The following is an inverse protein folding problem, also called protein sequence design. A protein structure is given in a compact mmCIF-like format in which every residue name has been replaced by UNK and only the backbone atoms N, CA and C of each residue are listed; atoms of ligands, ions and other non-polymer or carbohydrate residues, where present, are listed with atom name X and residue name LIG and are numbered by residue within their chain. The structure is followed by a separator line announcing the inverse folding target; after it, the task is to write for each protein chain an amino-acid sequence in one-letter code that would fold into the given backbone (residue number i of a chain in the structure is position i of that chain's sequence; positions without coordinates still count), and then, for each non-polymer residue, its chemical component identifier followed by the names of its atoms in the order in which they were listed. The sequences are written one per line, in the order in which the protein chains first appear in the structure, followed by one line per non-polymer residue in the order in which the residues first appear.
data_IF_515609372125
#
_entry.id   IF_515609372125
#
_cell.length_a   1.000
_cell.length_b   1.000
_cell.length_c   1.000
_cell.angle_alpha   90.00
_cell.angle_beta   90.00
_cell.angle_gamma   90.00
#
_symmetry.space_group_name_H-M   'P 1'
#
loop_
_entity.id
_entity.type
_entity.pdbx_description
1 polymer ?
#
# COMPACT_ATOMS: atom_id res chain seq x y z
N UNK A 1 -10.87 20.85 -57.67
CA UNK A 1 -9.79 20.64 -56.72
C UNK A 1 -9.99 19.96 -55.59
N UNK A 2 -9.45 18.76 -55.26
CA UNK A 2 -9.59 18.13 -53.95
C UNK A 2 -8.21 18.79 -53.04
N UNK A 3 -7.93 19.76 -52.16
CA UNK A 3 -7.42 19.64 -51.28
C UNK A 3 -7.63 19.97 -49.90
N UNK A 4 -7.07 19.34 -48.82
CA UNK A 4 -7.49 18.99 -47.22
C UNK A 4 -8.27 18.05 -46.83
N UNK A 5 -8.22 16.90 -47.03
CA UNK A 5 -7.98 15.68 -45.77
C UNK A 5 -7.08 15.35 -45.10
N UNK A 6 -5.76 15.81 -45.13
CA UNK A 6 -3.98 15.50 -45.06
C UNK A 6 -3.90 15.95 -43.83
N UNK A 7 -4.42 17.12 -42.92
CA UNK A 7 -3.72 17.74 -41.74
C UNK A 7 -4.56 16.89 -40.23
N UNK A 8 -5.64 15.78 -40.77
CA UNK A 8 -6.38 15.96 -39.32
C UNK A 8 -5.60 14.35 -38.55
N UNK A 9 -4.56 13.64 -39.19
CA UNK A 9 -4.37 12.08 -39.19
C UNK A 9 -2.86 12.51 -38.42
N UNK A 10 -2.11 13.59 -38.19
CA UNK A 10 -0.97 13.64 -37.74
C UNK A 10 -1.50 14.26 -35.84
N UNK A 11 -2.49 14.21 -35.43
CA UNK A 11 -2.73 14.55 -34.05
C UNK A 11 -3.23 13.28 -33.09
N UNK A 12 -3.35 11.97 -34.05
CA UNK A 12 -3.27 10.75 -33.01
C UNK A 12 -2.22 9.96 -33.20
N UNK A 13 -1.09 10.63 -33.07
CA UNK A 13 0.21 9.76 -32.76
C UNK A 13 0.85 9.94 -31.56
N UNK A 14 0.25 11.21 -30.52
CA UNK A 14 0.59 11.43 -29.59
C UNK A 14 -0.19 11.09 -28.22
N UNK A 15 -0.93 10.30 -28.34
CA UNK A 15 -1.11 9.64 -26.94
C UNK A 15 -0.15 7.90 -26.60
N UNK A 16 1.41 8.54 -26.17
CA UNK A 16 2.09 7.80 -25.95
C UNK A 16 2.07 7.19 -24.34
N UNK A 17 1.09 5.99 -23.97
CA UNK A 17 0.34 4.93 -23.72
C UNK A 17 1.47 5.35 -22.31
N UNK A 18 0.73 5.54 -21.21
CA UNK A 18 1.67 6.02 -19.96
C UNK A 18 2.18 4.85 -19.50
N UNK A 19 2.97 5.15 -19.15
CA UNK A 19 4.33 3.89 -18.74
C UNK A 19 4.45 4.54 -17.17
N UNK A 20 3.25 4.61 -16.52
CA UNK A 20 3.12 5.31 -15.01
C UNK A 20 3.20 3.81 -14.65
N UNK A 21 3.62 3.74 -12.84
CA UNK A 21 3.56 2.51 -12.13
C UNK A 21 1.93 2.44 -11.81
N UNK A 22 1.54 1.20 -11.75
CA UNK A 22 -0.08 0.43 -11.81
C UNK A 22 0.16 0.86 -10.32
N UNK A 23 -1.17 1.28 -9.67
CA UNK A 23 -1.46 1.25 -8.47
C UNK A 23 -2.31 0.32 -7.53
N UNK A 24 -2.86 -0.72 -7.41
CA UNK A 24 -3.84 -1.67 -6.89
C UNK A 24 -4.14 -1.74 -5.81
N UNK A 25 -5.15 -0.81 -4.93
CA UNK A 25 -5.45 -1.08 -3.54
C UNK A 25 -5.83 -2.60 -3.18
N UNK A 26 -5.03 -3.36 -2.79
CA UNK A 26 -5.48 -4.54 -1.86
C UNK A 26 -6.64 -4.46 -0.99
N UNK A 27 -6.39 -3.97 0.43
CA UNK A 27 -7.45 -3.30 1.27
C UNK A 27 -6.95 -2.33 1.63
N UNK A 28 -8.08 -1.98 2.74
CA UNK A 28 -8.41 -1.05 3.62
C UNK A 28 -8.46 -1.55 5.15
N UNK A 29 -7.84 -1.13 6.15
CA UNK A 29 -8.05 -1.40 7.48
C UNK A 29 -8.38 -0.16 8.37
N UNK A 30 -9.39 0.19 8.77
CA UNK A 30 -9.36 1.41 9.31
C UNK A 30 -9.14 1.13 11.05
N UNK A 31 -8.57 2.00 11.62
CA UNK A 31 -8.36 2.28 13.27
C UNK A 31 -9.44 1.59 13.78
N UNK A 32 -9.14 1.07 15.70
CA UNK A 32 -10.59 0.77 15.60
C UNK A 32 -11.62 2.00 16.06
N UNK A 33 -11.05 3.11 16.24
CA UNK A 33 -12.13 4.43 16.98
C UNK A 33 -12.18 5.39 15.26
N UNK A 34 -11.53 4.67 14.15
CA UNK A 34 -11.62 5.17 12.62
C UNK A 34 -11.39 6.11 11.98
N UNK A 35 -10.54 6.83 13.01
CA UNK A 35 -9.34 7.95 13.10
C UNK A 35 -8.33 7.40 11.69
N UNK A 36 -7.79 6.33 11.32
CA UNK A 36 -7.03 6.15 10.89
C UNK A 36 -7.02 4.90 9.82
N UNK A 37 -6.58 4.85 8.81
CA UNK A 37 -6.72 3.88 7.97
C UNK A 37 -4.89 3.25 7.41
N UNK A 38 -4.94 1.76 7.55
CA UNK A 38 -3.87 1.14 7.00
C UNK A 38 -4.30 0.65 5.80
N UNK A 39 -3.70 1.33 4.27
CA UNK A 39 -4.10 0.69 3.21
C UNK A 39 -2.47 0.21 2.70
N UNK A 40 -3.09 -1.40 2.30
CA UNK A 40 -2.62 -2.38 1.59
C UNK A 40 -2.44 -2.53 0.66
N UNK A 41 -1.43 -1.88 -0.53
CA UNK A 41 -1.57 -1.88 -2.19
C UNK A 41 -0.10 -2.52 -2.27
N UNK A 42 -0.72 -2.59 -4.14
CA UNK A 42 0.70 -3.39 -4.66
C UNK A 42 0.83 -2.55 -6.28
N UNK A 43 2.17 -1.73 -6.16
CA UNK A 43 2.97 -0.98 -6.98
C UNK A 43 3.14 -2.05 -8.39
N UNK A 44 2.70 -1.78 -9.47
CA UNK A 44 3.64 -2.36 -10.20
C UNK A 44 4.05 -1.42 -11.83
N UNK A 45 5.43 -1.49 -11.63
CA UNK A 45 6.47 -1.02 -13.17
C UNK A 45 6.54 -1.42 -13.97
N UNK A 46 6.57 -3.04 -14.06
CA UNK A 46 6.16 -3.53 -15.06
C UNK A 46 5.44 -4.94 -15.25
N UNK A 47 5.74 -5.93 -16.34
CA UNK A 47 4.96 -7.21 -16.09
C UNK A 47 5.18 -8.45 -15.51
N UNK A 48 6.81 -8.06 -14.91
CA UNK A 48 6.98 -9.38 -13.94
C UNK A 48 6.52 -9.33 -12.73
N UNK A 49 7.09 -10.59 -12.02
CA UNK A 49 6.86 -10.51 -10.64
C UNK A 49 7.58 -9.84 -9.90
N UNK A 50 9.17 -9.89 -10.47
CA UNK A 50 10.22 -9.22 -9.59
C UNK A 50 9.18 -7.18 -9.77
N UNK A 51 8.55 -6.75 -10.70
CA UNK A 51 8.47 -5.49 -11.09
C UNK A 51 7.13 -4.84 -9.90
N UNK A 52 7.01 -5.85 -8.98
CA UNK A 52 5.51 -5.55 -7.96
C UNK A 52 5.97 -5.77 -6.67
N UNK A 53 5.73 -4.37 -6.11
CA UNK A 53 5.94 -4.12 -4.65
C UNK A 53 4.50 -4.29 -3.74
N UNK A 54 4.04 -4.96 -2.80
CA UNK A 54 3.36 -4.69 -2.22
C UNK A 54 3.99 -3.69 -0.87
N UNK A 55 3.13 -2.28 -0.44
CA UNK A 55 3.73 -1.43 0.02
C UNK A 55 1.96 -1.13 1.57
N UNK A 56 2.54 -0.56 2.64
CA UNK A 56 1.72 -0.44 3.33
C UNK A 56 1.94 1.38 3.55
N UNK A 57 0.57 2.04 3.14
CA UNK A 57 0.45 3.31 3.61
C UNK A 57 -0.52 3.51 4.95
N UNK A 58 -0.46 4.54 5.70
CA UNK A 58 -1.03 4.76 7.13
C UNK A 58 -1.25 6.01 7.04
N UNK A 59 -2.60 6.63 6.96
CA UNK A 59 -2.76 8.15 7.15
C UNK A 59 -4.04 8.10 7.94
N UNK A 60 -4.12 9.00 8.05
CA UNK A 60 -5.17 9.52 8.91
C UNK A 60 -6.76 9.62 8.44
N UNK A 61 -7.95 9.03 8.47
CA UNK A 61 -9.08 8.62 7.77
C UNK A 61 -9.66 10.40 7.04
N UNK A 62 -8.99 11.22 7.65
CA UNK A 62 -9.43 13.10 6.48
C UNK A 62 -8.57 12.80 5.78
N UNK A 63 -7.31 11.69 5.11
CA UNK A 63 -6.69 12.17 4.09
C UNK A 63 -6.73 11.60 3.24
N UNK A 64 -6.81 11.92 1.94
CA UNK A 64 -6.60 11.27 0.54
C UNK A 64 -5.61 10.31 0.77
N UNK A 65 -6.15 9.40 0.04
CA UNK A 65 -4.65 7.79 -0.33
C UNK A 65 -3.57 8.57 -1.21
N UNK A 66 -2.04 8.18 -1.15
CA UNK A 66 -1.16 8.95 -1.79
C UNK A 66 -0.14 7.86 -1.86
N UNK A 67 0.05 7.13 -2.73
CA UNK A 67 0.86 6.06 -3.00
C UNK A 67 2.42 6.05 -3.09
N UNK A 68 2.82 7.46 -3.02
CA UNK A 68 4.61 7.93 -2.72
C UNK A 68 4.39 7.98 -1.58
N UNK A 69 3.44 7.94 -0.61
CA UNK A 69 3.68 7.82 0.86
C UNK A 69 3.38 6.42 2.00
N UNK A 70 4.58 6.12 1.93
CA UNK A 70 4.77 4.53 2.86
C UNK A 70 5.25 4.23 3.82
N UNK A 71 5.17 3.55 4.72
CA UNK A 71 6.32 3.14 5.59
C UNK A 71 6.77 1.76 5.58
N UNK A 72 6.40 0.62 4.40
CA UNK A 72 6.75 -0.24 4.28
C UNK A 72 6.68 -0.73 3.08
N UNK A 73 7.74 -1.47 2.65
CA UNK A 73 7.74 -2.07 0.65
C UNK A 73 8.54 -3.42 0.97
N UNK A 74 7.70 -4.35 0.09
CA UNK A 74 8.21 -5.58 -0.19
C UNK A 74 7.65 -6.12 -1.46
N UNK A 75 8.92 -6.78 -1.98
CA UNK A 75 8.67 -7.86 -3.23
C UNK A 75 8.49 -9.40 -2.87
N UNK A 76 8.32 -9.52 -4.17
CA UNK A 76 7.54 -11.48 -4.30
C UNK A 76 6.32 -11.82 -4.10
N UNK A 77 5.13 -10.64 -4.10
CA UNK A 77 3.68 -10.91 -4.55
C UNK A 77 3.04 -11.54 -3.13
N UNK A 78 3.71 -11.46 -2.18
CA UNK A 78 3.22 -11.83 -0.85
C UNK A 78 2.01 -11.43 -0.45
N UNK A 79 0.90 -11.87 0.04
CA UNK A 79 -0.64 -10.90 1.31
C UNK A 79 0.59 -11.11 2.35
N UNK A 80 -0.14 -10.04 3.08
CA UNK A 80 0.11 -9.82 4.81
C UNK A 80 -1.33 -9.36 5.26
N UNK A 81 -0.49 -9.75 6.94
CA UNK A 81 -1.51 -9.33 7.36
C UNK A 81 -1.74 -7.61 8.27
N UNK A 82 -2.61 -6.93 8.24
CA UNK A 82 -2.69 -5.83 9.24
C UNK A 82 -3.57 -5.73 10.54
N UNK A 83 -3.01 -5.94 11.30
CA UNK A 83 -3.82 -5.85 12.52
C UNK A 83 -3.70 -4.82 13.64
N UNK A 84 -4.51 -3.81 13.90
CA UNK A 84 -5.16 -3.23 14.92
C UNK A 84 -4.86 -3.44 16.46
N UNK A 85 -3.96 -3.31 16.92
CA UNK A 85 -3.65 -3.45 18.40
C UNK A 85 -4.40 -2.22 19.26
N UNK A 86 -4.61 -1.22 18.99
CA UNK A 86 -5.21 0.03 19.49
C UNK A 86 -5.78 0.68 18.16
N UNK A 87 -5.73 1.99 19.13
CA UNK A 87 -6.61 3.33 18.15
C UNK A 87 -4.67 3.84 17.06
N UNK A 88 -3.70 3.66 17.96
CA UNK A 88 -2.46 4.22 17.15
C UNK A 88 -1.47 3.15 17.05
N UNK A 89 -1.97 1.75 17.51
CA UNK A 89 -0.68 0.59 17.40
C UNK A 89 -1.17 -0.51 16.22
N UNK A 90 -0.17 -0.52 15.50
CA UNK A 90 -0.50 -1.22 13.91
C UNK A 90 0.36 -2.79 14.11
N UNK A 91 -0.13 -3.49 13.87
CA UNK A 91 0.64 -4.71 13.34
C UNK A 91 0.98 -5.38 12.19
N UNK A 92 1.82 -4.90 11.44
CA UNK A 92 2.19 -5.38 9.82
C UNK A 92 3.21 -6.69 10.01
N UNK A 93 2.21 -8.14 9.85
CA UNK A 93 3.04 -9.36 9.48
C UNK A 93 3.17 -9.63 8.22
N UNK A 94 4.39 -10.02 7.97
CA UNK A 94 4.51 -10.39 6.24
C UNK A 94 5.53 -12.00 6.42
N UNK A 95 5.87 -11.97 5.42
CA UNK A 95 6.30 -13.48 4.94
C UNK A 95 7.68 -13.72 5.32
N UNK A 96 8.21 -14.80 5.89
CA UNK A 96 9.59 -14.60 6.16
C UNK A 96 10.57 -14.63 4.73
N UNK A 97 10.49 -15.35 3.45
CA UNK A 97 10.79 -15.40 2.05
C UNK A 97 10.39 -14.29 1.41
N UNK A 98 9.76 -12.64 2.19
CA UNK A 98 9.72 -11.62 1.50
C UNK A 98 10.96 -11.02 1.08
N UNK A 99 11.28 -10.22 0.09
CA UNK A 99 12.58 -9.38 -0.25
C UNK A 99 11.86 -7.80 0.66
N UNK A 100 12.63 -7.43 1.53
CA UNK A 100 11.83 -5.89 1.97
C UNK A 100 12.77 -5.08 1.39
N UNK A 101 11.96 -3.94 0.52
CA UNK A 101 12.66 -3.28 0.07
C UNK A 101 12.94 -1.75 0.60
N UNK A 102 11.74 -1.50 1.68
CA UNK A 102 11.62 -0.42 2.24
C UNK A 102 10.99 -0.26 3.92
N UNK A 103 11.70 -0.13 4.89
CA UNK A 103 10.97 -0.25 6.15
C UNK A 103 11.48 1.13 6.79
N UNK A 104 10.42 2.24 7.84
CA UNK A 104 10.21 3.03 8.22
C UNK A 104 9.30 3.26 9.37
N UNK A 105 10.11 3.72 10.47
CA UNK A 105 8.18 4.08 11.68
C UNK A 105 7.90 4.79 11.11
N UNK A 106 6.16 4.75 10.87
CA UNK A 106 5.03 5.41 10.62
C UNK A 106 5.41 6.75 11.63
N UNK A 107 5.78 7.98 10.94
CA UNK A 107 5.80 9.08 11.81
C UNK A 107 4.61 9.80 11.02
N UNK A 108 3.46 10.16 11.47
CA UNK A 108 2.71 10.98 10.89
C UNK A 108 3.62 12.35 10.80
N UNK A 109 3.41 12.80 9.66
CA UNK A 109 4.44 14.21 9.18
C UNK A 109 5.70 13.65 8.56
N UNK A 110 6.26 12.64 8.12
CA UNK A 110 7.07 12.85 7.63
C UNK A 110 6.79 12.06 6.13
N UNK A 111 6.43 12.51 4.80
CA UNK A 111 7.51 13.13 3.95
C UNK A 111 7.81 14.85 4.09
N UNK A 112 5.98 15.31 4.82
CA UNK A 112 6.59 16.64 4.60
C UNK A 112 4.89 17.53 5.48
N UNK A 113 4.99 17.50 6.34
CA UNK A 113 4.04 18.42 7.36
C UNK A 113 4.68 17.58 9.18
N UNK A 114 4.34 18.50 9.55
CA UNK A 114 5.15 18.12 11.48
C UNK A 114 3.71 18.35 12.40
N UNK A 115 3.34 17.16 12.93
CA UNK A 115 2.45 17.00 14.16
C UNK A 115 3.42 15.88 14.58
N UNK A 116 4.51 15.94 15.86
CA UNK A 116 5.15 15.05 16.50
C UNK A 116 4.48 14.27 17.53
N UNK A 117 2.97 14.79 17.68
CA UNK A 117 2.57 14.70 19.00
C UNK A 117 1.32 12.87 18.50
N UNK A 118 1.47 13.01 17.14
CA UNK A 118 0.31 11.79 16.47
C UNK A 118 1.46 10.79 16.03
N UNK A 119 2.32 9.76 17.15
CA UNK A 119 3.49 8.55 16.48
C UNK A 119 2.02 7.70 16.09
N UNK A 120 1.70 7.34 15.82
CA UNK A 120 1.18 5.55 15.66
C UNK A 120 3.25 4.55 15.52
N UNK A 121 2.41 3.99 16.40
CA UNK A 121 3.66 2.80 16.49
C UNK A 121 3.20 1.61 15.25
N UNK A 122 3.84 1.37 14.44
CA UNK A 122 3.85 0.11 13.51
C UNK A 122 5.17 -0.54 13.73
N UNK A 123 4.28 -2.45 14.36
CA UNK A 123 5.20 -3.50 14.68
C UNK A 123 5.57 -3.82 13.39
N UNK A 124 6.43 -4.13 13.06
CA UNK A 124 7.21 -5.37 11.76
C UNK A 124 7.39 -6.49 12.32
N UNK A 125 6.35 -7.57 11.94
CA UNK A 125 6.62 -9.20 12.33
C UNK A 125 6.95 -9.92 11.07
N UNK A 126 7.88 -10.61 11.20
CA UNK A 126 8.18 -12.01 9.85
C UNK A 126 7.69 -13.18 10.68
N UNK A 127 6.73 -14.08 9.93
CA UNK A 127 6.19 -14.92 10.74
C UNK A 127 6.16 -16.30 8.80
N UNK A 128 6.44 -17.39 8.60
CA UNK A 128 6.35 -18.41 7.71
C UNK A 128 4.39 -18.43 7.33
N UNK A 129 4.69 -18.30 6.07
CA UNK A 129 3.41 -18.50 5.34
C UNK A 129 2.38 -20.05 5.71
N UNK A 130 1.21 -19.72 6.59
CA UNK A 130 0.34 -20.65 6.79
C UNK A 130 0.01 -21.46 5.56
N UNK A 131 0.17 -20.98 4.27
CA UNK A 131 -0.48 -21.70 2.94
C UNK A 131 0.78 -21.82 1.68
N UNK A 132 1.72 -21.47 2.19
CA UNK A 132 3.20 -22.03 1.28
C UNK A 132 3.50 -20.52 0.89
N UNK A 133 2.49 -19.27 0.45
CA UNK A 133 2.18 -18.48 0.16
C UNK A 133 0.91 -17.73 0.62
N UNK A 134 1.12 -16.33 1.53
CA UNK A 134 0.04 -15.69 1.98
C UNK A 134 -1.29 -15.88 0.54
N UNK A 135 -1.93 -16.21 1.29
CA UNK A 135 -3.66 -15.80 0.61
C UNK A 135 -4.09 -14.46 0.97
N UNK A 136 -4.20 -13.60 0.93
CA UNK A 136 -5.57 -12.00 0.92
C UNK A 136 -6.31 -12.70 1.92
N UNK A 137 -6.00 -13.00 3.06
CA UNK A 137 -7.18 -12.70 4.17
C UNK A 137 -7.05 -11.36 4.76
N UNK A 138 -8.46 -10.93 4.27
CA UNK A 138 -9.05 -9.88 4.97
C UNK A 138 -9.21 -9.29 6.49
N UNK A 139 -8.01 -9.58 7.04
CA UNK A 139 -8.35 -9.51 9.10
C UNK A 139 -8.27 -8.00 9.27
N UNK A 140 -8.72 -7.48 8.98
CA UNK A 140 -9.15 -6.17 10.01
C UNK A 140 -9.34 -6.49 11.44
N UNK A 141 -8.36 -7.60 12.56
CA UNK A 141 -8.83 -8.05 13.77
C UNK A 141 -8.53 -6.44 14.87
N UNK A 142 -9.84 -5.41 15.04
CA UNK A 142 -10.16 -4.86 16.16
C UNK A 142 -9.37 -5.72 17.09
N UNK A 143 -8.71 -5.61 18.27
CA UNK A 143 -8.21 -5.87 19.22
C UNK A 143 -9.23 -6.77 20.47
N UNK A 144 -10.64 -6.48 20.05
CA UNK A 144 -11.46 -7.48 21.10
C UNK A 144 -12.32 -8.60 20.05
N UNK A 145 -11.29 -9.43 19.48
CA UNK A 145 -11.94 -10.64 19.89
C UNK A 145 -11.35 -11.80 21.19
N UNK A 146 -12.69 -11.92 21.47
CA UNK A 146 -12.86 -12.48 22.96
C UNK A 146 -11.83 -14.16 22.94
N UNK A 147 -10.70 -13.96 23.93
CA UNK A 147 -10.13 -15.40 23.80
C UNK A 147 -10.74 -15.74 25.08
N UNK A 148 -12.04 -16.60 25.43
CA UNK A 148 -12.85 -17.87 26.31
C UNK A 148 -12.05 -18.83 26.71
#
# INVERSE_FOLDING_TARGET
MKISVVLTAVLLLLSGCGAGAKTDVLYECPSPDGSLIATLYRVSDGAREIDRETRLNVRPASDAFNDAMFSFAMRHGYDAIVRWSSEKELAFTYPIDSELTHVENVIFGSSQTFSATEQIVVSYHEEPSTHGYFMVEKRCLNGVEAVK
#
